data_IF_024452991161
#
_entry.id   IF_024452991161
#
_cell.length_a   1.000
_cell.length_b   1.000
_cell.length_c   1.000
_cell.angle_alpha   90.00
_cell.angle_beta   90.00
_cell.angle_gamma   90.00
#
_symmetry.space_group_name_H-M   'P 1'
#
loop_
_entity.id
_entity.type
_entity.pdbx_description
1 polymer ?
#
# COMPACT_ATOMS: atom_id res chain seq x y z
N UNK A 1 -5.32 -18.10 10.43
CA UNK A 1 -6.34 -17.84 9.57
C UNK A 1 -7.67 -18.54 10.56
N UNK A 2 -8.88 -17.80 10.46
CA UNK A 2 -10.19 -18.54 10.74
C UNK A 2 -10.89 -19.18 9.65
N UNK A 3 -10.77 -18.64 8.64
CA UNK A 3 -11.76 -19.24 7.29
C UNK A 3 -10.92 -20.02 6.57
N UNK A 4 -9.87 -20.43 6.47
CA UNK A 4 -8.93 -21.30 5.42
C UNK A 4 -9.27 -20.82 3.82
N UNK A 5 -9.07 -19.88 3.79
CA UNK A 5 -9.45 -18.85 2.67
C UNK A 5 -8.20 -17.71 2.55
N UNK A 6 -7.26 -17.81 1.37
CA UNK A 6 -6.52 -16.53 1.05
C UNK A 6 -6.32 -15.17 0.90
N UNK A 7 -6.05 -14.32 1.40
CA UNK A 7 -6.74 -13.02 1.62
C UNK A 7 -5.92 -12.16 0.60
N UNK A 8 -6.77 -11.35 -0.05
CA UNK A 8 -6.23 -10.74 -1.18
C UNK A 8 -5.85 -9.23 -0.58
N UNK A 9 -4.70 -8.75 -0.09
CA UNK A 9 -4.32 -7.25 0.65
C UNK A 9 -4.11 -6.18 -0.47
N UNK A 10 -5.34 -5.38 0.03
CA UNK A 10 -5.38 -4.06 -0.46
C UNK A 10 -4.35 -3.18 0.10
N UNK A 11 -3.37 -2.48 -0.49
CA UNK A 11 -2.16 -1.71 -0.01
C UNK A 11 -2.29 -0.08 -0.88
N UNK A 12 -2.57 0.87 0.11
CA UNK A 12 -2.83 2.18 -0.67
C UNK A 12 -1.45 2.75 -0.48
N UNK A 13 -0.57 3.25 -1.13
CA UNK A 13 0.29 4.24 -1.59
C UNK A 13 0.51 5.69 -0.63
N UNK A 14 -0.77 5.51 -0.76
CA UNK A 14 -1.64 7.24 -0.04
C UNK A 14 -1.21 7.06 1.23
N UNK A 15 -1.10 8.48 1.95
CA UNK A 15 -0.60 8.50 3.46
C UNK A 15 0.43 7.56 4.33
N UNK A 16 1.48 7.53 3.56
CA UNK A 16 2.35 6.38 3.72
C UNK A 16 3.78 6.81 2.81
N UNK A 17 4.63 6.66 3.82
CA UNK A 17 6.50 7.17 3.51
C UNK A 17 6.49 5.43 3.02
N UNK A 18 8.11 5.58 2.45
CA UNK A 18 8.29 4.15 1.50
C UNK A 18 8.77 3.71 2.62
N UNK A 19 9.46 3.68 3.71
CA UNK A 19 9.40 3.07 5.24
C UNK A 19 8.47 2.27 5.46
N UNK A 20 7.40 2.71 5.82
CA UNK A 20 5.87 2.45 5.91
C UNK A 20 5.21 1.27 5.28
N UNK A 21 5.50 1.47 3.88
CA UNK A 21 5.34 0.50 2.90
C UNK A 21 6.17 -0.65 2.99
N UNK A 22 7.47 -0.60 3.30
CA UNK A 22 8.61 -1.81 3.02
C UNK A 22 7.98 -2.71 4.50
N UNK A 23 7.99 -1.80 5.18
CA UNK A 23 7.31 -2.45 6.74
C UNK A 23 6.24 -3.55 6.79
N UNK A 24 5.16 -2.58 5.70
CA UNK A 24 3.87 -3.44 6.05
C UNK A 24 4.16 -4.77 5.12
N UNK A 25 5.06 -5.01 4.39
CA UNK A 25 5.21 -5.27 3.08
C UNK A 25 5.70 -7.06 3.83
N UNK A 26 6.55 -6.70 4.89
CA UNK A 26 7.55 -7.02 5.75
C UNK A 26 6.91 -7.81 6.57
N UNK A 27 5.72 -7.51 7.40
CA UNK A 27 4.53 -7.44 7.82
C UNK A 27 3.89 -8.95 7.36
N UNK A 28 3.28 -8.53 6.54
CA UNK A 28 2.42 -9.51 6.01
C UNK A 28 3.06 -10.94 5.24
N UNK A 29 4.57 -10.28 4.94
CA UNK A 29 5.18 -11.78 4.62
C UNK A 29 5.29 -12.37 5.75
N UNK A 30 6.09 -11.99 7.11
CA UNK A 30 6.07 -12.45 8.40
C UNK A 30 4.45 -13.46 8.93
N UNK A 31 3.49 -12.72 8.03
CA UNK A 31 1.82 -13.92 8.79
C UNK A 31 1.75 -14.82 7.47
N UNK A 32 3.01 -14.78 6.63
CA UNK A 32 2.31 -16.10 5.71
C UNK A 32 1.43 -15.06 4.47
N UNK A 33 0.83 -14.04 4.01
CA UNK A 33 0.41 -13.61 3.20
C UNK A 33 1.13 -13.01 2.32
N UNK A 34 0.76 -13.35 0.44
CA UNK A 34 1.58 -13.00 -0.24
C UNK A 34 0.53 -12.60 -1.41
N UNK A 35 -0.43 -12.57 -1.38
CA UNK A 35 -1.68 -11.70 -2.37
C UNK A 35 -1.93 -10.32 -1.91
N UNK A 36 -1.23 -9.98 -2.40
CA UNK A 36 -1.41 -7.99 -2.72
C UNK A 36 -2.16 -7.48 -3.39
N UNK A 37 -2.98 -6.70 -3.61
CA UNK A 37 -2.97 -5.61 -4.45
C UNK A 37 -2.66 -4.14 -3.88
N UNK A 38 -1.37 -3.97 -5.31
CA UNK A 38 -1.02 -2.63 -4.59
C UNK A 38 -1.98 -1.03 -5.64
N UNK A 39 -2.27 -0.07 -4.78
CA UNK A 39 -2.96 1.39 -5.04
C UNK A 39 -2.63 2.53 -5.22
N UNK A 40 -2.38 3.12 -6.05
CA UNK A 40 -1.74 4.87 -5.64
C UNK A 40 -2.77 5.16 -4.38
N UNK A 41 -3.72 4.89 -4.77
CA UNK A 41 -5.00 6.15 -3.32
C UNK A 41 -5.25 6.91 -4.52
N UNK A 42 -6.51 7.73 -4.12
CA UNK A 42 -7.40 9.37 -4.79
C UNK A 42 -6.15 10.34 -4.31
N UNK A 43 -6.35 10.86 -5.76
CA UNK A 43 -5.38 12.52 -5.59
C UNK A 43 -5.98 13.14 -4.46
N UNK A 44 -4.85 14.02 -3.77
CA UNK A 44 -5.62 14.90 -2.28
C UNK A 44 -6.50 16.05 -2.75
N UNK A 45 -6.25 16.43 -4.31
CA UNK A 45 -7.14 17.51 -4.63
C UNK A 45 -8.50 17.20 -5.13
N UNK A 46 -8.81 15.83 -4.92
CA UNK A 46 -10.40 14.78 -4.84
C UNK A 46 -11.14 15.25 -3.44
N UNK A 47 -10.65 16.10 -2.83
CA UNK A 47 -10.98 16.20 -1.58
C UNK A 47 -11.76 17.62 -0.83
N UNK A 48 -12.39 17.39 -0.20
CA UNK A 48 -13.34 18.89 0.39
C UNK A 48 -12.26 20.33 0.52
N UNK A 49 -10.49 19.87 0.67
CA UNK A 49 -10.00 20.91 1.30
C UNK A 49 -8.75 21.55 0.36
N UNK A 50 -8.84 22.68 -0.51
CA UNK A 50 -8.18 23.48 -1.15
C UNK A 50 -6.60 23.97 -0.44
N UNK A 51 -5.62 22.85 -0.96
CA UNK A 51 -4.40 23.10 -0.72
C UNK A 51 -3.68 21.54 -0.02
N UNK A 52 -4.74 20.77 -0.35
CA UNK A 52 -4.44 19.79 0.45
C UNK A 52 -2.80 18.61 -0.28
N UNK A 53 -1.73 18.92 -0.57
CA UNK A 53 -0.61 18.09 -0.90
C UNK A 53 -0.62 16.51 -0.91
N UNK A 54 -0.28 15.80 -1.67
CA UNK A 54 0.14 14.65 -1.92
C UNK A 54 0.85 14.13 -1.39
N UNK A 55 0.32 12.82 -0.08
CA UNK A 55 1.74 12.56 0.94
C UNK A 55 1.95 11.40 0.10
N UNK A 56 2.86 10.83 -0.22
CA UNK A 56 3.27 9.28 -0.78
C UNK A 56 4.55 9.63 -1.29
N UNK A 57 5.75 8.44 -1.23
CA UNK A 57 6.90 8.79 -1.78
C UNK A 57 6.17 7.55 -3.11
N UNK A 58 5.30 6.71 -3.40
CA UNK A 58 5.77 5.87 -4.72
C UNK A 58 4.38 5.80 -4.74
N UNK A 59 4.01 5.51 -6.03
CA UNK A 59 2.91 5.29 -6.51
C UNK A 59 2.44 3.47 -6.72
N UNK A 60 2.00 3.07 -7.01
CA UNK A 60 1.02 1.42 -7.33
C UNK A 60 2.05 0.46 -8.03
N UNK A 61 2.79 1.53 -9.19
CA UNK A 61 4.04 0.70 -10.14
C UNK A 61 5.52 0.98 -8.83
N UNK A 62 5.45 2.16 -8.48
CA UNK A 62 6.44 1.58 -7.04
C UNK A 62 6.73 0.76 -5.86
N UNK A 63 5.06 0.53 -5.63
CA UNK A 63 4.91 -0.39 -4.68
C UNK A 63 4.81 -1.85 -5.06
N UNK A 64 4.80 -2.07 -6.33
CA UNK A 64 4.87 -3.27 -7.09
C UNK A 64 6.28 -3.75 -7.32
N UNK A 65 6.87 -2.82 -7.84
CA UNK A 65 8.87 -2.93 -7.86
C UNK A 65 9.33 -3.26 -6.27
N UNK A 66 9.04 -1.99 -5.65
CA UNK A 66 9.34 -2.87 -4.12
C UNK A 66 9.23 -4.14 -3.76
N UNK A 67 7.60 -4.62 -3.76
CA UNK A 67 7.00 -6.38 -3.36
C UNK A 67 7.67 -7.35 -4.44
N UNK A 68 8.48 -7.03 -5.66
CA UNK A 68 9.17 -7.55 -6.19
C UNK A 68 10.38 -8.01 -5.58
N UNK A 69 11.18 -7.57 -5.25
CA UNK A 69 12.57 -7.37 -4.14
C UNK A 69 12.52 -8.40 -2.98
#
# INVERSE_FOLDING_TARGET
>A
QRFNIEPLVHITCRDRNLIGLQSHLLGLSLIGVNEILAITGDPSKVGHLPGATNVYDVNSKGLTEIALR
#
